data_IF_461873062234
#
_entry.id   IF_461873062234
#
_cell.length_a   1.000
_cell.length_b   1.000
_cell.length_c   1.000
_cell.angle_alpha   90.00
_cell.angle_beta   90.00
_cell.angle_gamma   90.00
#
_symmetry.space_group_name_H-M   'P 1'
#
loop_
_entity.id
_entity.type
_entity.pdbx_description
1 polymer ?
#
# COMPACT_ATOMS: atom_id res chain seq x y z
N UNK A 1 18.57 11.55 4.94
CA UNK A 1 18.83 10.59 5.68
C UNK A 1 18.70 9.03 4.77
N UNK A 2 19.33 8.29 5.69
CA UNK A 2 19.91 6.78 5.31
C UNK A 2 18.40 5.83 4.77
N UNK A 3 17.96 6.61 4.05
CA UNK A 3 16.75 6.14 3.24
C UNK A 3 15.82 4.45 3.94
N UNK A 4 14.69 4.60 4.78
CA UNK A 4 14.10 3.45 4.77
C UNK A 4 13.18 3.49 3.35
N UNK A 5 12.67 2.14 4.02
CA UNK A 5 11.62 1.92 2.71
C UNK A 5 11.62 0.35 2.50
N UNK A 6 11.49 -0.49 1.51
CA UNK A 6 10.88 -2.11 1.58
C UNK A 6 12.43 -2.52 1.67
N UNK A 7 12.99 -2.65 2.66
CA UNK A 7 14.15 -2.73 3.32
C UNK A 7 13.75 -4.35 4.50
N UNK A 8 12.53 -4.55 5.06
CA UNK A 8 12.43 -5.48 6.13
C UNK A 8 12.33 -4.91 7.67
N UNK A 9 12.77 -3.90 7.45
CA UNK A 9 13.22 -3.02 9.14
C UNK A 9 11.52 -3.26 10.23
N UNK A 10 10.37 -3.12 9.43
CA UNK A 10 9.41 -2.98 9.98
C UNK A 10 9.15 -4.33 10.97
N UNK A 11 9.82 -5.20 10.68
CA UNK A 11 10.11 -6.88 11.54
C UNK A 11 9.98 -6.61 12.70
N UNK A 12 11.35 -5.23 13.14
CA UNK A 12 11.13 -5.22 14.75
C UNK A 12 10.58 -4.31 14.91
N UNK A 13 10.59 -4.92 17.03
CA UNK A 13 9.67 -3.70 17.73
C UNK A 13 9.73 -2.45 17.91
N UNK A 14 10.73 -2.08 17.67
CA UNK A 14 11.32 -0.70 17.43
C UNK A 14 9.78 0.24 16.45
N UNK A 15 9.85 -0.02 15.42
CA UNK A 15 9.07 0.27 14.38
C UNK A 15 7.44 -0.31 14.24
N UNK A 16 7.18 -1.70 14.66
CA UNK A 16 5.96 -2.10 15.07
C UNK A 16 5.41 -1.03 16.12
N UNK A 17 5.92 -0.53 17.01
CA UNK A 17 5.27 0.20 18.07
C UNK A 17 5.16 1.41 17.65
N UNK A 18 5.62 2.05 16.18
CA UNK A 18 4.87 3.28 16.07
C UNK A 18 3.49 3.43 15.54
N UNK A 19 2.89 4.47 16.22
CA UNK A 19 1.42 4.80 16.39
C UNK A 19 0.76 4.29 14.63
N UNK A 20 1.64 4.69 13.95
CA UNK A 20 0.43 4.39 12.65
C UNK A 20 0.85 2.63 12.06
N UNK A 21 1.75 2.10 12.90
CA UNK A 21 1.83 0.18 12.83
C UNK A 21 1.07 -0.40 13.56
N UNK A 22 -0.09 0.32 14.67
CA UNK A 22 -0.77 -0.51 15.50
C UNK A 22 -1.66 -1.89 14.89
N UNK A 23 -0.96 -2.33 15.39
CA UNK A 23 -1.50 -4.02 15.12
C UNK A 23 -1.20 -4.86 14.16
N UNK A 24 0.16 -4.24 13.41
CA UNK A 24 0.91 -4.77 11.89
C UNK A 24 1.39 -5.92 12.39
N UNK A 25 1.77 -6.02 13.85
CA UNK A 25 2.13 -7.55 14.78
C UNK A 25 2.05 -9.12 14.39
N UNK A 26 0.49 -8.78 14.29
CA UNK A 26 -0.57 -9.76 14.07
C UNK A 26 0.08 -10.08 12.43
N UNK A 27 0.32 -9.14 11.48
CA UNK A 27 0.38 -9.94 10.14
C UNK A 27 2.24 -10.25 9.45
N UNK A 28 2.61 -9.92 10.96
CA UNK A 28 3.75 -10.49 11.36
C UNK A 28 4.04 -12.10 11.33
N UNK A 29 3.27 -11.83 13.10
CA UNK A 29 2.58 -13.30 13.39
C UNK A 29 2.38 -14.53 12.17
N UNK A 30 1.57 -13.63 11.23
CA UNK A 30 1.06 -14.70 10.01
C UNK A 30 1.76 -15.34 9.02
N UNK A 31 2.96 -14.29 8.93
CA UNK A 31 4.03 -14.71 7.69
C UNK A 31 5.00 -15.72 8.71
N UNK A 32 5.03 -15.60 10.15
CA UNK A 32 6.47 -16.55 10.21
C UNK A 32 6.08 -17.98 9.79
N UNK A 33 5.56 -18.66 10.02
CA UNK A 33 5.74 -19.82 9.65
C UNK A 33 6.24 -20.00 7.97
N UNK A 34 5.88 -19.06 7.45
CA UNK A 34 6.18 -19.11 5.87
C UNK A 34 7.66 -18.40 5.78
N UNK A 35 8.10 -17.89 6.51
CA UNK A 35 9.48 -17.56 6.72
C UNK A 35 10.35 -18.30 7.40
N UNK A 36 10.32 -19.14 8.22
CA UNK A 36 10.77 -19.99 8.97
C UNK A 36 10.85 -21.17 7.69
N UNK A 37 10.02 -21.32 7.33
CA UNK A 37 9.95 -22.92 6.01
C UNK A 37 10.84 -22.14 4.77
N UNK A 38 10.74 -20.97 4.57
CA UNK A 38 11.45 -20.44 3.78
C UNK A 38 12.66 -19.28 4.05
N UNK A 39 13.60 -19.97 4.48
CA UNK A 39 14.97 -18.74 5.41
C UNK A 39 15.10 -18.35 4.64
N UNK A 40 15.67 -18.27 3.50
CA UNK A 40 16.34 -17.55 2.40
C UNK A 40 15.37 -16.63 1.58
N UNK A 41 14.45 -16.31 1.98
CA UNK A 41 13.57 -15.33 1.39
C UNK A 41 13.58 -14.03 2.37
N UNK A 42 13.85 -13.12 2.14
CA UNK A 42 14.00 -12.08 2.87
C UNK A 42 12.91 -11.62 3.53
N UNK A 43 12.72 -10.51 4.70
CA UNK A 43 10.98 -10.39 5.04
C UNK A 43 11.16 -8.97 4.46
N UNK A 44 12.01 -8.25 3.53
CA UNK A 44 11.98 -7.47 2.45
C UNK A 44 11.18 -7.76 1.42
N UNK A 45 11.42 -8.67 0.55
CA UNK A 45 10.46 -9.44 -0.48
C UNK A 45 9.32 -10.19 0.49
N UNK A 46 9.31 -10.82 1.76
CA UNK A 46 8.40 -11.59 1.94
C UNK A 46 7.09 -10.74 2.17
N UNK A 47 7.10 -9.24 2.89
CA UNK A 47 6.05 -8.24 2.86
C UNK A 47 5.54 -8.14 1.50
N UNK A 48 6.46 -7.60 0.63
CA UNK A 48 6.40 -6.95 -0.56
C UNK A 48 5.07 -8.17 -1.32
N UNK A 49 5.73 -9.90 -1.66
CA UNK A 49 5.04 -10.51 -2.16
C UNK A 49 3.64 -11.06 -1.49
N UNK A 50 3.44 -10.94 -0.20
CA UNK A 50 2.02 -10.92 0.58
C UNK A 50 0.81 -9.81 0.07
N UNK A 51 1.66 -8.96 -0.17
CA UNK A 51 1.36 -7.76 -0.44
C UNK A 51 0.26 -8.08 -1.66
N UNK A 52 1.03 -7.79 -2.90
CA UNK A 52 1.28 -8.10 -3.84
C UNK A 52 0.65 -9.40 -4.33
N UNK A 53 0.16 -10.56 -3.46
CA UNK A 53 -0.51 -11.56 -3.69
C UNK A 53 -1.67 -11.65 -3.24
N UNK A 54 -1.89 -10.45 -1.87
CA UNK A 54 -3.25 -10.52 -1.40
C UNK A 54 -4.30 -9.54 -2.30
N UNK A 55 -3.46 -8.47 -2.94
CA UNK A 55 -4.13 -7.58 -4.28
C UNK A 55 -4.77 -8.74 -5.12
N UNK A 56 -3.92 -9.65 -5.88
CA UNK A 56 -4.44 -10.46 -6.53
C UNK A 56 -5.40 -11.20 -6.76
N UNK A 57 -5.17 -11.92 -5.33
CA UNK A 57 -6.44 -12.79 -4.71
C UNK A 57 -7.39 -12.75 -4.23
N UNK A 58 -7.56 -11.11 -4.19
CA UNK A 58 -9.06 -10.39 -3.92
C UNK A 58 -9.19 -10.23 -5.14
N UNK A 59 -8.72 -10.50 -6.51
CA UNK A 59 -9.82 -9.91 -7.42
C UNK A 59 -9.02 -8.56 -8.22
N UNK A 60 -7.96 -7.94 -7.75
CA UNK A 60 -7.16 -6.81 -8.46
C UNK A 60 -6.26 -7.37 -9.58
N UNK A 61 -5.57 -6.17 -9.77
CA UNK A 61 -5.01 -6.19 -11.18
C UNK A 61 -3.55 -7.12 -10.58
N UNK A 62 -2.91 -7.69 -11.67
CA UNK A 62 -1.71 -8.03 -11.40
C UNK A 62 -0.58 -7.33 -11.19
N UNK A 63 0.21 -7.15 -10.57
CA UNK A 63 1.36 -6.51 -10.02
C UNK A 63 2.57 -6.63 -10.44
N UNK A 64 3.25 -5.90 -11.35
CA UNK A 64 4.25 -5.77 -11.94
C UNK A 64 5.87 -6.55 -11.00
N UNK A 65 5.75 -6.70 -10.22
CA UNK A 65 6.57 -7.32 -8.86
C UNK A 65 7.80 -7.60 -9.22
N UNK A 66 8.72 -7.28 -8.69
CA UNK A 66 10.20 -7.34 -8.72
C UNK A 66 10.75 -8.04 -7.09
N UNK A 67 11.92 -8.75 -7.23
CA UNK A 67 12.61 -9.73 -5.69
C UNK A 67 14.25 -8.88 -5.75
N UNK A 68 14.22 -9.76 -4.74
CA UNK A 68 15.88 -9.95 -4.38
C UNK A 68 16.18 -8.50 -3.23
N UNK A 69 15.35 -8.12 -2.96
CA UNK A 69 15.02 -6.94 -1.86
C UNK A 69 16.40 -7.69 -0.36
N UNK A 70 17.46 -6.73 -0.18
CA UNK A 70 18.16 -6.56 1.29
C UNK A 70 17.24 -6.23 2.45
N UNK A 71 17.67 -7.31 3.33
CA UNK A 71 16.97 -6.87 4.84
C UNK A 71 17.89 -6.04 5.19
N UNK A 72 17.19 -5.17 6.13
CA UNK A 72 18.15 -4.57 7.35
C UNK A 72 18.91 -5.62 7.90
N UNK A 73 20.40 -5.22 9.00
CA UNK A 73 20.74 -6.66 9.64
C UNK A 73 19.93 -6.15 11.13
N UNK A 74 19.86 -4.79 11.66
CA UNK A 74 19.29 -4.65 12.88
C UNK A 74 18.27 -3.69 13.08
N UNK A 75 17.85 -2.96 14.48
CA UNK A 75 16.70 -1.88 14.87
C UNK A 75 17.12 -0.63 14.86
N UNK A 76 18.34 -1.07 14.62
CA UNK A 76 19.15 0.57 14.76
C UNK A 76 18.93 1.03 13.14
N UNK A 77 18.44 0.64 11.95
CA UNK A 77 18.52 0.77 10.86
C UNK A 77 16.97 1.55 10.78
N UNK A 78 16.26 0.74 11.56
CA UNK A 78 14.36 0.97 11.34
C UNK A 78 14.74 2.62 11.14
N UNK A 79 13.57 3.80 10.26
CA UNK A 79 13.61 4.48 10.39
C UNK A 79 12.83 4.93 11.68
N UNK A 80 13.34 6.16 12.06
CA UNK A 80 12.51 7.20 12.77
C UNK A 80 10.66 7.31 12.46
N UNK A 81 9.95 7.57 13.68
CA UNK A 81 8.49 7.66 13.71
C UNK A 81 8.27 8.89 13.01
N UNK A 82 7.03 8.61 12.18
CA UNK A 82 6.78 10.31 11.65
C UNK A 82 6.66 10.51 10.35
N UNK A 83 7.27 9.23 9.39
CA UNK A 83 7.07 9.39 7.75
C UNK A 83 5.96 8.56 7.14
N UNK A 84 4.93 8.11 7.87
CA UNK A 84 3.83 7.96 7.14
C UNK A 84 2.75 8.67 7.60
N UNK A 85 1.56 9.23 6.72
CA UNK A 85 0.76 9.62 6.45
C UNK A 85 -0.28 9.63 7.88
N UNK A 86 -0.65 10.59 8.33
CA UNK A 86 -1.97 11.17 9.34
C UNK A 86 -3.04 10.87 8.68
N UNK A 87 -4.21 10.28 9.11
CA UNK A 87 -5.58 10.28 8.61
C UNK A 87 -6.37 11.08 9.05
N UNK A 88 -6.29 12.39 9.72
CA UNK A 88 -7.11 13.59 10.21
C UNK A 88 -6.03 14.95 10.20
N UNK A 89 -5.34 15.59 9.58
CA UNK A 89 -4.13 16.44 9.49
C UNK A 89 -5.01 17.44 9.36
N UNK A 90 -4.75 18.57 9.62
CA UNK A 90 -5.47 20.15 9.42
C UNK A 90 -5.61 20.32 7.76
N UNK A 91 -4.83 19.98 7.04
CA UNK A 91 -4.65 20.15 5.43
C UNK A 91 -4.44 18.92 5.18
N UNK A 92 -5.60 17.81 4.61
CA UNK A 92 -5.26 16.36 4.21
C UNK A 92 -4.57 16.14 3.08
N UNK A 93 -5.07 17.29 1.75
CA UNK A 93 -4.32 16.99 0.21
C UNK A 93 -3.35 17.66 0.51
N UNK A 94 -2.73 18.65 1.44
CA UNK A 94 -1.58 18.94 1.24
C UNK A 94 -0.28 17.91 2.11
N UNK A 95 -0.67 17.68 3.21
CA UNK A 95 -0.42 16.47 4.20
C UNK A 95 0.00 14.79 3.12
N UNK A 96 -0.94 14.96 2.22
CA UNK A 96 -0.95 13.25 1.74
C UNK A 96 0.27 14.02 0.92
N UNK A 97 0.29 15.03 -0.36
CA UNK A 97 0.91 15.59 -1.13
C UNK A 97 2.42 15.61 0.06
N UNK A 98 2.92 16.23 0.58
CA UNK A 98 3.83 16.45 1.63
C UNK A 98 5.03 15.00 1.89
N UNK A 99 3.69 13.89 1.96
CA UNK A 99 4.37 12.52 2.43
C UNK A 99 4.42 12.09 1.13
N UNK A 100 3.70 11.89 0.46
CA UNK A 100 4.02 10.99 -0.89
C UNK A 100 4.73 11.33 -2.22
N UNK A 101 5.55 13.40 -2.07
CA UNK A 101 6.12 13.79 -2.96
C UNK A 101 7.75 13.74 -2.21
N UNK A 102 7.64 13.22 -1.14
CA UNK A 102 9.28 12.89 -0.39
C UNK A 102 9.13 11.24 -0.62
N UNK A 103 8.17 10.84 -0.73
CA UNK A 103 8.59 9.38 -1.28
C UNK A 103 8.53 9.24 -3.04
N UNK A 104 8.81 10.39 -4.13
CA UNK A 104 8.41 10.33 -5.56
C UNK A 104 7.68 10.00 -5.65
N UNK A 105 6.23 9.90 -5.22
CA UNK A 105 5.19 9.58 -5.85
C UNK A 105 4.33 10.52 -6.04
N UNK A 106 3.76 10.70 -7.23
CA UNK A 106 3.29 12.06 -7.65
C UNK A 106 1.37 12.24 -7.01
N UNK A 107 0.42 13.17 -7.96
CA UNK A 107 -0.67 12.87 -7.26
C UNK A 107 -1.31 12.16 -8.37
N UNK A 108 -1.31 11.61 -9.03
CA UNK A 108 -1.87 10.26 -9.97
C UNK A 108 -1.76 9.03 -8.73
N UNK A 109 -0.56 8.92 -8.47
CA UNK A 109 0.00 7.60 -7.89
C UNK A 109 -0.47 7.94 -6.12
N UNK A 110 -0.91 8.78 -5.80
CA UNK A 110 -1.55 9.20 -4.32
C UNK A 110 -2.87 8.43 -4.32
N UNK A 111 -3.73 9.13 -5.88
CA UNK A 111 -5.23 8.94 -5.60
C UNK A 111 -5.67 7.54 -5.76
N UNK A 112 -3.95 6.56 -6.88
CA UNK A 112 -4.18 5.41 -7.20
C UNK A 112 -4.25 4.30 -5.81
N UNK A 113 -2.78 4.69 -4.65
CA UNK A 113 -2.94 4.27 -4.08
C UNK A 113 -3.72 3.78 -2.73
N UNK A 114 -4.58 5.05 -2.68
CA UNK A 114 -5.36 5.35 -1.74
C UNK A 114 -6.70 4.25 -1.87
N UNK A 115 -6.72 4.05 -3.03
CA UNK A 115 -7.77 3.01 -3.38
C UNK A 115 -7.63 1.49 -2.58
N UNK A 116 -6.34 1.04 -2.20
CA UNK A 116 -6.16 0.09 -1.74
C UNK A 116 -7.32 0.03 -0.06
N UNK A 117 -7.98 1.27 0.37
CA UNK A 117 -8.37 1.23 1.29
C UNK A 117 -10.27 0.02 0.66
N UNK A 118 -10.19 0.16 -0.22
CA UNK A 118 -11.45 -0.66 -1.13
C UNK A 118 -11.42 -2.37 -0.01
N UNK A 119 -10.23 -2.42 -0.10
CA UNK A 119 -10.22 -3.90 1.31
C UNK A 119 -9.71 -3.43 2.68
N UNK A 120 -10.44 -3.94 2.98
CA UNK A 120 -10.08 -3.72 5.18
C UNK A 120 -11.12 -2.92 5.67
N UNK A 121 -10.72 -2.39 6.76
CA UNK A 121 -11.59 -2.17 7.94
C UNK A 121 -10.82 -1.03 8.67
N UNK A 122 -10.71 -0.17 9.17
CA UNK A 122 -10.45 0.49 10.11
C UNK A 122 -11.02 0.23 11.85
N UNK A 123 -10.33 0.62 12.82
CA UNK A 123 -10.42 -0.49 14.04
C UNK A 123 -10.16 0.87 14.70
N UNK A 124 -10.85 1.57 15.84
CA UNK A 124 -10.68 2.28 17.05
C UNK A 124 -10.36 2.15 18.30
N UNK A 125 -9.69 0.90 18.11
CA UNK A 125 -8.62 0.04 19.23
C UNK A 125 -7.08 0.20 18.99
N UNK A 126 -7.11 0.32 17.29
CA UNK A 126 -5.76 0.29 16.59
C UNK A 126 -5.52 1.89 16.14
N UNK A 127 -6.27 2.23 14.83
CA UNK A 127 -5.89 3.90 14.55
C UNK A 127 -6.84 5.08 15.22
N UNK A 128 -7.60 4.56 16.34
CA UNK A 128 -8.74 5.47 16.96
C UNK A 128 -9.55 5.95 15.73
N UNK A 129 -9.69 5.22 14.86
CA UNK A 129 -10.89 5.52 13.70
C UNK A 129 -11.67 4.66 13.04
N UNK A 130 -12.80 4.79 12.97
CA UNK A 130 -13.99 4.01 12.67
C UNK A 130 -15.20 3.76 13.72
N UNK A 131 -15.80 3.04 13.31
CA UNK A 131 -17.17 2.53 14.19
C UNK A 131 -16.46 1.16 14.76
N UNK A 132 -16.54 0.85 16.08
CA UNK A 132 -16.26 -0.63 16.82
C UNK A 132 -16.95 -1.52 15.79
N UNK A 133 -17.80 -1.73 15.69
CA UNK A 133 -18.33 -2.66 14.43
C UNK A 133 -19.77 -2.27 13.57
N UNK A 134 -20.14 -3.04 12.56
CA UNK A 134 -21.23 -2.22 11.13
C UNK A 134 -22.09 -3.82 11.06
N UNK A 135 -23.23 -3.25 10.23
CA UNK A 135 -23.64 -4.30 9.62
C UNK A 135 -22.74 -5.48 8.51
N UNK A 136 -21.77 -4.72 7.85
CA UNK A 136 -20.87 -5.24 7.19
C UNK A 136 -19.54 -6.13 7.43
N UNK A 137 -19.51 -5.60 9.25
CA UNK A 137 -17.94 -6.13 9.83
C UNK A 137 -18.61 -7.04 11.06
N UNK A 138 -19.67 -7.30 11.52
CA UNK A 138 -19.92 -7.61 12.41
C UNK A 138 -19.84 -8.95 12.94
N UNK A 139 -20.21 -9.85 11.62
CA UNK A 139 -20.24 -11.17 11.26
C UNK A 139 -18.91 -12.06 10.52
N UNK A 140 -17.91 -11.12 10.48
CA UNK A 140 -16.57 -11.32 9.44
C UNK A 140 -17.21 -11.37 8.06
N UNK A 141 -16.09 -12.23 7.38
CA UNK A 141 -15.26 -13.70 7.81
C UNK A 141 -13.91 -13.11 8.26
N UNK A 142 -13.40 -13.61 9.36
CA UNK A 142 -11.91 -13.36 10.11
C UNK A 142 -12.46 -13.07 11.71
N UNK A 143 -11.41 -11.99 12.57
CA UNK A 143 -12.34 -11.49 13.24
C UNK A 143 -13.11 -10.57 12.97
N UNK A 144 -14.19 -10.41 13.56
CA UNK A 144 -15.45 -9.48 13.56
C UNK A 144 -15.36 -8.12 14.23
N UNK A 145 -15.80 -6.79 13.94
CA UNK A 145 -16.10 -5.78 14.39
C UNK A 145 -14.73 -4.52 13.48
N UNK A 146 -14.77 -3.17 14.03
CA UNK A 146 -14.16 -2.04 12.60
C UNK A 146 -15.30 -1.89 11.57
N UNK A 147 -14.56 -0.53 10.82
CA UNK A 147 -15.45 -0.24 9.63
C UNK A 147 -15.12 -0.06 8.90
N UNK A 148 -15.37 -0.34 7.36
CA UNK A 148 -14.78 -0.64 6.34
C UNK A 148 -15.09 0.15 5.32
N UNK A 149 -14.35 0.57 4.28
CA UNK A 149 -14.60 1.71 3.05
C UNK A 149 -15.76 1.18 2.75
N UNK A 150 -15.90 0.08 1.95
CA UNK A 150 -16.55 -0.80 1.49
C UNK A 150 -17.26 -1.82 1.65
N UNK A 151 -18.76 -2.71 1.06
CA UNK A 151 -19.16 -3.36 1.91
C UNK A 151 -18.84 -4.32 1.37
N UNK A 152 -17.89 -4.67 0.58
CA UNK A 152 -17.40 -6.02 -0.50
C UNK A 152 -15.81 -5.86 0.66
N UNK A 153 -15.16 -5.45 1.64
CA UNK A 153 -14.15 -5.06 2.03
C UNK A 153 -13.05 -6.73 1.71
N UNK A 154 -13.38 -7.45 1.09
CA UNK A 154 -12.44 -8.39 0.78
C UNK A 154 -12.13 -8.97 -0.96
N UNK A 155 -13.14 -7.72 -1.46
CA UNK A 155 -12.91 -7.78 -3.11
C UNK A 155 -12.09 -6.40 -3.51
N UNK A 156 -10.99 -6.23 -4.42
CA UNK A 156 -9.84 -5.88 -4.67
C UNK A 156 -11.08 -4.88 -6.67
N UNK A 157 -11.81 -3.90 -6.05
CA UNK A 157 -12.23 -3.02 -6.71
C UNK A 157 -12.21 -1.78 -6.86
N UNK A 158 -13.17 -1.01 -7.56
CA UNK A 158 -13.03 0.93 -7.89
C UNK A 158 -14.16 1.32 -6.76
N UNK A 159 -15.02 0.17 -5.98
CA UNK A 159 -15.89 0.70 -5.38
C UNK A 159 -15.39 1.94 -4.00
N UNK A 160 -14.39 1.77 -3.28
CA UNK A 160 -13.78 2.66 -2.53
C UNK A 160 -14.10 4.30 -3.26
N UNK A 161 -13.76 4.64 -4.24
CA UNK A 161 -13.90 6.09 -5.41
C UNK A 161 -15.88 6.17 -5.78
N UNK A 162 -16.35 5.20 -5.61
CA UNK A 162 -17.91 5.50 -5.44
C UNK A 162 -18.35 6.08 -4.25
N UNK A 163 -17.95 5.16 -3.36
CA UNK A 163 -18.48 5.34 -1.96
C UNK A 163 -17.75 6.54 -1.08
N UNK A 164 -16.50 6.67 -1.18
CA UNK A 164 -16.15 8.28 -0.29
C UNK A 164 -16.83 9.04 -1.34
N UNK A 165 -16.81 9.28 -2.93
CA UNK A 165 -17.65 10.53 -3.60
C UNK A 165 -19.13 10.19 -2.79
N UNK A 166 -19.38 9.47 -2.99
CA UNK A 166 -21.35 9.76 -2.59
C UNK A 166 -21.21 9.47 -0.91
N UNK A 167 -20.86 8.67 -0.18
CA UNK A 167 -21.26 9.13 1.31
C UNK A 167 -22.51 8.71 1.20
N UNK A 168 -23.06 7.90 0.80
CA UNK A 168 -24.25 7.63 0.99
C UNK A 168 -24.57 6.69 2.49
N UNK A 169 -23.67 5.62 2.58
CA UNK A 169 -24.43 4.71 3.83
C UNK A 169 -23.20 5.05 4.96
N UNK A 170 -23.77 5.37 5.95
CA UNK A 170 -23.04 6.42 7.26
C UNK A 170 -22.25 4.79 8.16
N UNK A 171 -22.31 3.99 7.58
CA UNK A 171 -21.62 2.06 8.15
C UNK A 171 -20.66 2.29 7.12
N UNK A 172 -20.06 2.93 6.15
CA UNK A 172 -19.34 2.84 5.09
C UNK A 172 -18.00 3.95 5.79
N UNK A 173 -17.15 4.43 5.82
CA UNK A 173 -16.07 5.30 6.39
C UNK A 173 -15.66 5.85 5.34
N UNK A 174 -15.22 6.85 5.97
CA UNK A 174 -14.61 8.10 4.77
C UNK A 174 -13.54 9.12 6.04
N UNK A 175 -12.40 8.70 5.66
CA UNK A 175 -11.70 9.53 6.41
C UNK A 175 -11.07 10.96 5.82
N UNK A 176 -11.08 12.32 6.73
CA UNK A 176 -10.82 13.41 5.95
C UNK A 176 -9.57 12.98 4.86
N UNK A 177 -8.52 12.41 4.68
CA UNK A 177 -7.70 12.08 3.48
C UNK A 177 -8.44 11.41 2.15
N UNK A 178 -9.30 10.65 2.51
CA UNK A 178 -10.16 9.91 1.98
C UNK A 178 -11.15 11.26 1.20
N UNK A 179 -11.56 11.59 2.00
CA UNK A 179 -12.50 12.94 1.35
C UNK A 179 -11.82 13.86 0.59
N UNK A 180 -10.48 14.15 1.01
CA UNK A 180 -10.11 15.15 0.22
C UNK A 180 -9.67 14.85 -1.10
N UNK A 181 -9.36 13.51 -1.30
CA UNK A 181 -9.33 13.23 -3.03
C UNK A 181 -10.35 13.75 -3.61
N UNK A 182 -11.78 13.25 -3.50
CA UNK A 182 -12.89 14.25 -3.68
C UNK A 182 -12.77 15.58 -3.83
N UNK A 183 -12.21 16.93 -2.95
CA UNK A 183 -12.21 18.38 -2.42
C UNK A 183 -11.32 19.06 -3.34
N UNK A 184 -9.70 18.21 -3.08
CA UNK A 184 -8.60 18.98 -3.81
C UNK A 184 -8.79 18.86 -5.34
N UNK A 185 -9.04 19.73 -6.15
CA UNK A 185 -8.79 20.14 -7.89
C UNK A 185 -8.11 19.44 -8.47
N UNK A 186 -6.72 19.05 -8.02
CA UNK A 186 -6.00 17.78 -9.27
C UNK A 186 -6.53 16.82 -8.38
N UNK A 187 -6.47 15.82 -7.62
CA UNK A 187 -6.63 14.28 -6.38
C UNK A 187 -7.88 14.30 -7.71
N UNK A 188 -9.14 15.32 -7.71
CA UNK A 188 -10.59 14.91 -7.96
C UNK A 188 -10.44 14.47 -9.50
N UNK A 189 -9.76 14.73 -10.12
CA UNK A 189 -9.27 14.26 -11.91
C UNK A 189 -9.17 13.13 -11.88
N UNK A 190 -8.13 12.42 -11.04
CA UNK A 190 -8.02 10.69 -10.88
C UNK A 190 -9.33 10.38 -10.17
N UNK A 191 -9.75 10.63 -9.09
CA UNK A 191 -10.49 10.39 -8.30
C UNK A 191 -11.96 10.01 -8.90
N UNK A 192 -12.62 10.74 -9.65
CA UNK A 192 -13.21 10.91 -10.67
C UNK A 192 -13.19 9.87 -11.98
N UNK A 193 -12.36 9.54 -12.41
CA UNK A 193 -11.68 8.58 -13.32
C UNK A 193 -11.86 6.93 -12.63
N UNK A 194 -11.08 7.22 -12.18
CA UNK A 194 -10.89 5.82 -11.00
C UNK A 194 -12.62 5.08 -10.74
N UNK A 195 -13.55 6.18 -9.65
CA UNK A 195 -15.06 6.04 -9.64
C UNK A 195 -15.63 5.18 -10.93
N UNK A 196 -15.26 6.28 -12.29
CA UNK A 196 -16.03 5.50 -13.45
C UNK A 196 -15.67 4.67 -13.99
N UNK A 197 -14.46 4.71 -13.87
CA UNK A 197 -13.40 3.86 -15.17
C UNK A 197 -12.75 2.59 -13.94
N UNK A 198 -12.88 1.24 -14.15
CA UNK A 198 -12.66 0.22 -13.13
C UNK A 198 -10.46 -0.39 -13.67
N UNK A 199 -11.05 -0.54 -15.32
CA UNK A 199 -9.58 -0.68 -15.61
C UNK A 199 -8.52 0.44 -15.64
N UNK A 200 -9.14 1.59 -15.99
CA UNK A 200 -8.26 2.50 -15.71
C UNK A 200 -7.20 2.55 -14.32
N UNK A 201 -8.38 2.25 -12.98
CA UNK A 201 -7.81 2.64 -11.72
C UNK A 201 -6.97 1.10 -11.40
N UNK A 202 -7.27 0.06 -12.19
CA UNK A 202 -6.64 -1.11 -12.31
C UNK A 202 -5.34 -1.35 -12.57
N UNK A 203 -4.99 -0.59 -13.94
CA UNK A 203 -3.48 -0.27 -14.52
C UNK A 203 -2.84 0.81 -13.90
N UNK A 204 -3.34 1.80 -13.35
CA UNK A 204 -2.48 2.87 -12.83
C UNK A 204 -2.13 2.48 -11.08
N UNK A 205 -3.24 1.58 -10.54
CA UNK A 205 -2.52 1.03 -9.35
C UNK A 205 -1.69 -0.23 -9.12
N UNK A 206 -2.05 -0.53 -10.31
CA UNK A 206 -0.73 -1.83 -10.50
C UNK A 206 0.88 -1.29 -10.54
N UNK A 207 0.75 -0.37 -11.48
CA UNK A 207 2.45 0.50 -11.97
C UNK A 207 2.65 1.06 -10.05
N UNK A 208 1.72 2.16 -9.68
CA UNK A 208 1.86 2.79 -8.87
C UNK A 208 2.35 1.87 -7.36
N UNK A 209 2.18 0.77 -7.46
CA UNK A 209 2.03 -0.23 -6.63
C UNK A 209 3.76 -1.14 -6.46
N UNK A 210 4.01 -1.43 -7.43
CA UNK A 210 5.05 -1.78 -7.80
C UNK A 210 6.14 -0.88 -7.53
N UNK A 211 5.86 0.50 -8.05
CA UNK A 211 7.01 1.13 -7.81
C UNK A 211 7.13 1.74 -6.48
N UNK A 212 5.91 1.87 -5.28
CA UNK A 212 5.90 1.86 -3.81
C UNK A 212 6.47 0.58 -3.22
N UNK A 213 6.36 -0.44 -3.91
CA UNK A 213 6.97 -1.67 -3.08
C UNK A 213 8.55 -1.96 -3.47
N UNK A 214 9.17 -0.95 -4.54
CA UNK A 214 10.56 -0.50 -4.53
C UNK A 214 11.25 0.31 -3.65
N UNK A 215 10.91 1.49 -3.24
CA UNK A 215 11.29 2.37 -2.59
C UNK A 215 12.15 1.97 -1.65
N UNK A 216 13.41 2.83 -1.82
CA UNK A 216 14.12 2.34 -0.85
C UNK A 216 14.85 1.64 -0.67
N UNK A 217 14.50 0.44 -1.67
CA UNK A 217 15.45 -0.72 -1.57
C UNK A 217 16.15 -0.79 -1.89
N UNK A 218 17.27 -2.08 -1.80
CA UNK A 218 18.70 -2.42 -2.12
C UNK A 218 18.21 -4.15 -2.68
N UNK A 219 18.99 -4.11 -4.00
CA UNK A 219 18.71 -5.43 -4.72
C UNK A 219 19.62 -5.87 -4.77
N UNK A 220 19.75 -7.19 -4.77
CA UNK A 220 20.94 -8.36 -5.03
C UNK A 220 20.74 -9.11 -5.66
N UNK A 221 21.10 -9.46 -7.24
CA UNK A 221 21.96 -8.72 -7.60
C UNK A 221 21.54 -7.48 -8.12
N UNK A 222 22.41 -6.45 -7.61
CA UNK A 222 21.63 -5.42 -7.66
C UNK A 222 21.19 -4.87 -9.19
N UNK A 223 20.13 -3.64 -9.54
CA UNK A 223 19.24 -4.16 -10.58
C UNK A 223 20.23 -3.39 -11.68
N UNK A 224 20.68 -4.43 -12.87
CA UNK A 224 21.43 -3.78 -13.87
C UNK A 224 20.09 -2.85 -14.69
N UNK A 225 20.61 -2.11 -14.92
CA UNK A 225 20.02 -0.43 -15.62
C UNK A 225 19.52 -1.24 -17.17
N UNK A 226 18.63 -1.06 -17.28
CA UNK A 226 17.88 -1.53 -18.26
C UNK A 226 18.27 -0.97 -19.57
N UNK A 227 19.17 -0.34 -19.52
CA UNK A 227 20.00 0.17 -20.49
C UNK A 227 21.12 -0.59 -21.79
N UNK A 228 21.84 -1.27 -20.87
CA UNK A 228 22.82 -2.51 -21.33
C UNK A 228 21.68 -3.61 -22.34
N UNK A 229 20.84 -3.79 -22.56
CA UNK A 229 19.61 -4.31 -23.09
C UNK A 229 19.60 -4.27 -24.59
N UNK A 230 19.85 -3.16 -25.34
CA UNK A 230 19.54 -2.05 -26.33
C UNK A 230 20.97 -2.19 -27.13
N UNK A 231 22.12 -2.59 -26.38
CA UNK A 231 23.51 -2.52 -27.10
C UNK A 231 23.74 -3.69 -27.35
N UNK A 232 23.22 -5.22 -27.17
CA UNK A 232 23.63 -6.38 -27.32
C UNK A 232 22.33 -7.20 -28.33
N UNK A 233 21.25 -6.16 -29.10
CA UNK A 233 20.81 -7.05 -29.93
C UNK A 233 21.49 -6.72 -31.24
N UNK A 234 22.08 -5.47 -31.37
CA UNK A 234 22.82 -5.33 -32.53
C UNK A 234 24.56 -5.32 -32.84
N UNK A 235 24.92 -6.51 -33.02
CA UNK A 235 26.06 -7.53 -33.60
C UNK A 235 25.90 -8.23 -35.09
N UNK A 236 25.59 -7.99 -35.95
CA UNK A 236 25.71 -8.07 -37.24
C UNK A 236 26.71 -9.31 -37.49
N UNK A 237 25.75 -10.50 -37.36
CA UNK A 237 25.87 -11.98 -37.98
C UNK A 237 26.92 -11.17 -39.63
N UNK A 238 27.93 -11.33 -39.95
CA UNK A 238 28.57 -12.20 -40.96
C UNK A 238 29.82 -11.39 -41.37
N UNK A 239 31.22 -12.21 -42.32
CA UNK A 239 30.58 -13.51 -43.06
C UNK A 239 31.52 -14.96 -42.47
#
# INVERSE_FOLDING_TARGET
PERGGANGSLRFDVELKHGANAGLVNALKLMQPIKDKYPSITYADLFQLASATAIEEAGGPKIPMKYGRVDVTGPEQCPPEGKLPDAGPSAPADHLRLVFYRMGLDDKEIVALSGAHTLGRSRPERSGWGKPETKYTKNGPGAPGGQSWTAEWLKFDNSYFKEIKEKRDQDLLVLPTDAALFEDPAFKVYAEKYAADEEAFFKDYAEAHAKLSSLGAKFDPAERDSHWMISAAREPENP
#
